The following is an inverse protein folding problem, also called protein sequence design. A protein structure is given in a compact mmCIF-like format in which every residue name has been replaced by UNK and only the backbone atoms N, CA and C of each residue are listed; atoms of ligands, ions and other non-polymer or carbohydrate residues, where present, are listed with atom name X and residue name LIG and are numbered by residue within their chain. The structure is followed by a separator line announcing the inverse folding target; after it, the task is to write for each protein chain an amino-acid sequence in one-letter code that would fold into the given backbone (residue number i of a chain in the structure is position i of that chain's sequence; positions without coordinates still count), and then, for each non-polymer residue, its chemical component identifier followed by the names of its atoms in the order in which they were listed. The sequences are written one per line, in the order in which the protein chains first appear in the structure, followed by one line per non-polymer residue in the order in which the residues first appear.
data_IF_189708819103
#
_entry.id   IF_189708819103
#
_cell.length_a   1.000
_cell.length_b   1.000
_cell.length_c   1.000
_cell.angle_alpha   90.00
_cell.angle_beta   90.00
_cell.angle_gamma   90.00
#
_symmetry.space_group_name_H-M   'P 1'
#
loop_
_entity.id
_entity.type
_entity.pdbx_description
1 polymer ?
#
# COMPACT_ATOMS: atom_id res chain seq x y z
N UNK A 1 -31.61 -24.27 -18.70
CA UNK A 1 -32.20 -23.90 -18.08
C UNK A 1 -31.56 -23.59 -16.68
N UNK A 2 -30.73 -22.36 -16.30
CA UNK A 2 -30.13 -22.34 -15.44
C UNK A 2 -30.89 -21.91 -14.02
N UNK A 3 -31.56 -23.17 -12.69
CA UNK A 3 -32.21 -22.41 -11.80
C UNK A 3 -31.44 -21.53 -11.14
N UNK A 4 -31.89 -20.00 -10.63
CA UNK A 4 -31.58 -18.95 -10.17
C UNK A 4 -30.86 -19.60 -8.28
N UNK A 5 -29.56 -19.98 -8.15
CA UNK A 5 -29.34 -20.11 -6.85
C UNK A 5 -30.08 -19.54 -5.86
N UNK A 6 -30.20 -19.18 -4.35
CA UNK A 6 -30.32 -18.65 -3.56
C UNK A 6 -28.84 -18.07 -3.14
N UNK A 7 -29.47 -16.44 -2.87
CA UNK A 7 -28.98 -15.49 -2.51
C UNK A 7 -27.41 -16.22 -1.28
N UNK A 8 -27.76 -16.92 -0.22
CA UNK A 8 -27.08 -17.43 0.40
C UNK A 8 -25.78 -18.11 -0.46
N UNK A 9 -26.46 -19.39 -1.11
CA UNK A 9 -25.28 -20.50 -1.77
C UNK A 9 -24.51 -19.61 -2.82
N UNK A 10 -25.00 -18.13 -3.04
CA UNK A 10 -23.56 -16.85 -3.80
C UNK A 10 -22.88 -16.20 -2.99
N UNK A 11 -23.02 -16.07 -1.97
CA UNK A 11 -22.14 -16.02 -1.16
C UNK A 11 -21.26 -16.90 -0.48
N UNK A 12 -21.29 -17.92 0.18
CA UNK A 12 -20.71 -19.42 0.37
C UNK A 12 -19.80 -19.38 -1.58
N UNK A 13 -19.79 -19.50 -2.65
CA UNK A 13 -19.25 -20.01 -3.56
C UNK A 13 -18.40 -18.81 -4.17
N UNK A 14 -18.77 -17.38 -3.99
CA UNK A 14 -17.65 -16.52 -3.70
C UNK A 14 -16.83 -16.48 -2.11
N UNK A 15 -17.18 -16.77 -1.26
CA UNK A 15 -15.95 -17.23 -0.45
C UNK A 15 -14.75 -18.49 -0.70
N UNK A 16 -15.74 -19.44 -1.10
CA UNK A 16 -14.89 -20.64 -1.71
C UNK A 16 -14.33 -19.86 -2.90
N UNK A 17 -14.45 -19.38 -3.35
CA UNK A 17 -13.70 -18.78 -5.07
C UNK A 17 -12.12 -18.21 -3.88
N UNK A 18 -12.62 -17.21 -3.37
CA UNK A 18 -11.71 -16.39 -2.70
C UNK A 18 -10.53 -17.13 -2.18
N UNK A 19 -10.75 -17.88 -1.22
CA UNK A 19 -9.94 -19.16 -0.90
C UNK A 19 -8.92 -19.22 -1.53
N UNK A 20 -9.46 -20.48 -2.86
CA UNK A 20 -9.08 -20.61 -3.89
C UNK A 20 -7.74 -19.98 -4.30
N UNK A 21 -8.51 -18.80 -4.28
CA UNK A 21 -7.91 -18.04 -5.58
C UNK A 21 -6.52 -17.60 -4.71
N UNK A 22 -6.17 -17.02 -2.71
CA UNK A 22 -5.29 -17.17 -1.93
C UNK A 22 -4.92 -17.68 -1.97
N UNK A 23 -4.91 -18.92 -2.03
CA UNK A 23 -4.01 -20.09 -2.00
C UNK A 23 -3.51 -20.20 -3.19
N UNK A 24 -3.84 -20.19 -4.54
CA UNK A 24 -3.21 -20.27 -6.00
C UNK A 24 -2.03 -19.59 -5.51
N UNK A 25 -2.17 -17.94 -5.19
CA UNK A 25 -1.26 -17.02 -5.28
C UNK A 25 0.13 -17.19 -4.34
N UNK A 26 -0.71 -17.70 -3.49
CA UNK A 26 0.39 -18.23 -2.43
C UNK A 26 1.56 -19.48 -2.73
N UNK A 27 0.64 -20.26 -3.77
CA UNK A 27 1.63 -21.64 -4.39
C UNK A 27 2.19 -20.67 -5.29
N UNK A 28 1.72 -19.61 -6.17
CA UNK A 28 2.82 -19.45 -7.07
C UNK A 28 3.83 -18.11 -6.50
N UNK A 29 3.68 -17.88 -5.05
CA UNK A 29 4.63 -17.04 -4.06
C UNK A 29 5.39 -18.00 -3.96
N UNK A 30 5.47 -18.96 -3.06
CA UNK A 30 5.84 -19.99 -2.97
C UNK A 30 7.05 -20.63 -4.18
N UNK A 31 6.18 -21.02 -5.38
CA UNK A 31 7.68 -20.89 -6.74
C UNK A 31 8.63 -19.61 -7.02
N UNK A 32 8.09 -18.62 -7.17
CA UNK A 32 8.50 -17.56 -7.61
C UNK A 32 10.11 -16.73 -6.49
N UNK A 33 9.82 -17.03 -5.04
CA UNK A 33 10.27 -16.70 -3.93
C UNK A 33 10.61 -17.96 -3.32
N UNK A 34 10.76 -18.89 -3.50
CA UNK A 34 11.27 -20.23 -2.95
C UNK A 34 12.41 -20.57 -2.27
N UNK A 35 13.86 -19.49 -2.61
CA UNK A 35 14.84 -19.31 -2.10
C UNK A 35 14.38 -18.68 -0.85
N UNK A 36 13.72 -17.60 -0.26
CA UNK A 36 12.96 -16.65 0.34
C UNK A 36 12.09 -17.73 1.54
N UNK A 37 11.09 -18.09 0.77
CA UNK A 37 10.56 -19.43 1.59
C UNK A 37 10.64 -20.64 2.11
N UNK A 38 11.86 -21.31 1.68
CA UNK A 38 12.15 -22.62 2.20
C UNK A 38 14.02 -22.57 2.21
N UNK A 39 14.85 -21.68 1.61
CA UNK A 39 16.14 -21.94 2.02
C UNK A 39 17.13 -20.43 2.99
N UNK A 40 16.26 -19.53 3.73
CA UNK A 40 16.23 -18.89 4.48
C UNK A 40 17.07 -17.91 3.80
N UNK A 41 16.45 -17.58 2.60
CA UNK A 41 17.02 -16.35 1.93
C UNK A 41 16.42 -15.38 2.46
N UNK A 42 16.84 -14.05 2.11
CA UNK A 42 16.14 -12.40 2.78
C UNK A 42 16.17 -11.72 1.72
N UNK A 43 14.43 -10.82 1.45
CA UNK A 43 14.47 -10.04 0.71
C UNK A 43 14.76 -8.29 1.00
N UNK A 44 15.85 -8.28 2.60
CA UNK A 44 15.83 -7.27 3.23
C UNK A 44 17.19 -6.92 2.48
N UNK A 45 17.70 -5.52 1.93
CA UNK A 45 18.60 -5.59 1.27
C UNK A 45 20.12 -5.58 2.33
N UNK A 46 20.85 -5.79 2.31
CA UNK A 46 22.53 -5.51 2.98
C UNK A 46 22.95 -4.09 3.39
N UNK A 47 23.09 -4.10 4.35
CA UNK A 47 23.51 -2.84 4.58
C UNK A 47 24.90 -2.14 4.16
N UNK A 48 25.40 -2.82 2.67
CA UNK A 48 26.25 -2.67 1.72
C UNK A 48 26.11 -2.55 0.56
N UNK A 49 26.55 -1.44 0.12
CA UNK A 49 26.14 -0.44 -1.13
C UNK A 49 27.55 -1.10 -1.94
N UNK A 50 27.45 -1.95 -3.20
CA UNK A 50 27.41 -2.96 -3.92
C UNK A 50 28.57 -1.71 -4.80
N UNK A 51 28.17 -0.64 -5.15
CA UNK A 51 28.76 0.95 -6.08
C UNK A 51 29.46 1.59 -5.41
N UNK A 52 30.97 1.45 -5.34
CA UNK A 52 31.38 2.82 -4.41
C UNK A 52 31.72 3.74 -5.38
N UNK A 53 32.02 4.94 -5.48
CA UNK A 53 31.85 6.07 -6.70
C UNK A 53 33.12 6.09 -7.54
N UNK A 54 34.17 5.47 -7.66
CA UNK A 54 35.34 4.92 -8.12
C UNK A 54 35.15 3.48 -9.25
N UNK A 55 35.54 3.35 -10.06
CA UNK A 55 35.27 2.48 -11.01
C UNK A 55 35.67 0.97 -10.19
N UNK A 56 36.83 1.29 -9.52
CA UNK A 56 37.57 0.14 -8.67
C UNK A 56 37.04 -0.36 -7.38
N UNK A 57 35.95 0.34 -6.83
CA UNK A 57 35.71 0.23 -5.78
C UNK A 57 36.33 0.62 -4.85
N UNK A 58 35.75 0.39 -3.13
CA UNK A 58 36.61 0.47 -2.02
C UNK A 58 37.97 -0.31 -1.71
N UNK A 59 38.68 0.79 -1.45
CA UNK A 59 39.93 0.19 -1.24
C UNK A 59 40.45 -0.71 -0.27
N UNK A 60 41.22 -2.24 -0.96
CA UNK A 60 41.31 -3.22 -0.66
C UNK A 60 39.95 -4.19 -0.80
N UNK A 61 39.22 -4.08 -1.69
CA UNK A 61 37.74 -4.89 -1.66
C UNK A 61 38.64 -6.52 -2.55
N UNK A 62 38.70 -6.84 -1.41
CA UNK A 62 38.62 -8.42 -2.39
C UNK A 62 37.09 -9.59 -2.00
N UNK A 63 36.67 -10.06 -2.75
CA UNK A 63 35.52 -11.18 -2.85
C UNK A 63 34.47 -11.23 -3.40
N UNK A 64 33.09 -11.36 -3.39
CA UNK A 64 32.07 -11.61 -3.80
C UNK A 64 31.50 -10.16 -3.80
N UNK A 65 30.51 -9.82 -4.70
CA UNK A 65 29.91 -9.04 -5.05
C UNK A 65 28.43 -8.78 -4.68
N UNK A 66 27.97 -8.39 -3.83
CA UNK A 66 26.62 -8.74 -3.56
C UNK A 66 25.70 -8.66 -5.38
N UNK A 67 25.13 -10.25 -5.23
CA UNK A 67 24.36 -10.18 -6.72
C UNK A 67 23.88 -8.83 -6.81
N UNK A 68 23.43 -8.20 -8.40
CA UNK A 68 22.49 -7.23 -8.43
C UNK A 68 20.88 -7.97 -8.15
N UNK A 69 20.74 -7.14 -6.96
CA UNK A 69 19.10 -7.57 -6.55
C UNK A 69 18.09 -6.60 -7.68
N UNK A 70 17.16 -7.44 -8.07
CA UNK A 70 16.21 -6.53 -8.48
C UNK A 70 15.69 -5.12 -8.30
N UNK A 71 15.74 -5.21 -6.67
CA UNK A 71 15.64 -3.75 -5.87
C UNK A 71 16.46 -2.51 -6.53
N UNK A 72 15.73 -2.02 -7.28
CA UNK A 72 16.41 -0.07 -7.42
C UNK A 72 16.87 0.34 -6.22
N UNK A 73 16.42 0.68 -5.32
CA UNK A 73 16.74 1.18 -3.87
C UNK A 73 16.61 0.66 -2.78
N UNK A 74 18.28 0.13 -2.62
CA UNK A 74 18.64 -0.86 -1.04
C UNK A 74 19.10 -0.26 -0.23
N UNK A 75 19.87 1.26 -0.16
CA UNK A 75 20.41 2.37 0.72
C UNK A 75 19.20 2.71 1.38
N UNK A 76 18.07 3.41 1.21
CA UNK A 76 16.99 3.62 1.76
C UNK A 76 15.97 2.31 2.97
N UNK A 77 15.96 1.54 2.74
CA UNK A 77 15.81 0.17 3.67
C UNK A 77 16.42 0.04 4.52
N UNK A 78 17.66 0.00 3.94
CA UNK A 78 18.73 -0.90 5.15
C UNK A 78 18.87 0.30 5.82
N UNK A 79 19.32 1.56 5.57
CA UNK A 79 20.01 2.35 6.30
C UNK A 79 19.05 3.11 7.16
N UNK A 80 17.40 3.52 6.71
CA UNK A 80 16.78 4.06 7.26
C UNK A 80 15.15 3.01 7.73
N UNK A 81 14.49 2.79 7.12
CA UNK A 81 13.46 2.04 6.90
C UNK A 81 13.94 1.27 8.10
N UNK A 82 14.42 0.24 7.73
CA UNK A 82 14.52 -1.28 8.77
C UNK A 82 15.23 -0.87 10.31
N UNK A 83 16.19 0.43 10.05
CA UNK A 83 16.05 0.84 11.67
C UNK A 83 15.02 1.30 12.11
N UNK A 84 14.20 2.49 11.93
CA UNK A 84 13.01 2.75 12.23
C UNK A 84 11.61 1.78 12.65
N UNK A 85 11.21 0.94 11.31
CA UNK A 85 10.69 -0.49 11.56
C UNK A 85 11.05 -0.67 13.12
N UNK A 86 12.11 -1.38 13.08
CA UNK A 86 12.53 -2.06 14.47
C UNK A 86 12.10 -1.26 16.07
N UNK A 87 12.77 0.43 15.77
CA UNK A 87 12.38 1.09 16.79
C UNK A 87 11.29 1.07 17.24
N UNK A 88 10.04 1.55 16.09
CA UNK A 88 8.36 1.46 15.88
C UNK A 88 7.89 0.23 16.45
N UNK A 89 8.28 -1.02 16.22
CA UNK A 89 8.25 -2.07 17.11
C UNK A 89 8.81 -2.24 18.57
N UNK A 90 9.74 -1.72 19.13
CA UNK A 90 9.95 -1.70 20.41
C UNK A 90 9.61 -0.62 21.09
N UNK A 91 8.60 0.57 20.42
CA UNK A 91 7.72 1.56 21.02
C UNK A 91 6.81 0.92 21.42
N UNK A 92 6.35 -0.07 20.88
CA UNK A 92 4.57 -0.62 20.33
C UNK A 92 4.55 -1.73 21.34
N UNK A 93 5.78 -2.47 21.39
CA UNK A 93 6.08 -3.47 22.63
C UNK A 93 6.41 -3.27 23.51
N UNK A 94 6.73 -1.80 24.69
CA UNK A 94 6.41 -0.88 25.50
C UNK A 94 5.38 -0.43 25.83
N UNK A 95 4.41 -0.24 24.88
CA UNK A 95 3.25 0.66 25.11
C UNK A 95 3.48 1.97 25.06
N UNK A 96 4.46 2.15 24.00
CA UNK A 96 4.73 3.53 23.92
C UNK A 96 4.21 4.13 22.29
N UNK A 97 3.46 4.82 22.20
CA UNK A 97 2.59 5.57 20.75
C UNK A 97 4.46 6.35 20.39
N UNK A 98 4.88 5.79 18.84
CA UNK A 98 5.56 6.09 18.41
C UNK A 98 6.02 7.32 17.47
N UNK A 99 5.90 8.36 18.87
CA UNK A 99 5.22 9.83 18.12
C UNK A 99 6.77 10.65 17.60
N UNK A 100 8.17 9.77 18.85
CA UNK A 100 9.39 10.85 18.73
C UNK A 100 10.42 9.79 18.50
N UNK A 101 11.71 10.50 17.35
CA UNK A 101 12.58 9.47 17.57
C UNK A 101 13.78 9.89 18.46
N UNK A 102 14.38 9.43 19.05
CA UNK A 102 15.45 10.19 20.04
C UNK A 102 16.91 10.04 19.18
N UNK A 103 17.02 9.03 18.65
CA UNK A 103 18.31 8.53 17.75
C UNK A 103 18.64 9.41 16.45
N UNK A 104 17.46 10.36 15.46
CA UNK A 104 18.10 11.05 14.40
C UNK A 104 18.56 12.85 15.28
N UNK A 105 19.35 13.09 14.75
CA UNK A 105 19.34 14.59 14.37
C UNK A 105 19.41 15.34 16.07
N UNK A 106 19.23 14.71 17.05
CA UNK A 106 19.27 14.94 18.59
C UNK A 106 17.25 15.05 18.73
N UNK A 107 16.89 14.55 17.59
CA UNK A 107 15.39 14.05 18.03
C UNK A 107 14.54 14.81 16.93
N UNK A 108 13.45 13.52 16.39
CA UNK A 108 12.75 14.05 15.39
C UNK A 108 11.15 13.46 15.51
N UNK A 109 10.19 14.34 15.23
CA UNK A 109 8.89 13.78 15.09
C UNK A 109 8.59 12.16 13.81
N UNK A 110 8.95 11.25 14.75
CA UNK A 110 8.72 10.01 14.18
C UNK A 110 7.68 10.27 13.34
N UNK A 111 6.30 10.24 13.98
CA UNK A 111 4.51 9.65 12.43
C UNK A 111 4.78 10.72 11.87
N UNK A 112 5.32 12.34 12.42
CA UNK A 112 4.88 13.03 11.55
C UNK A 112 5.71 13.28 10.32
N UNK A 113 6.98 12.28 10.14
CA UNK A 113 7.76 12.49 9.04
C UNK A 113 6.87 11.33 7.76
N UNK A 114 5.66 10.87 8.26
CA UNK A 114 4.76 10.13 6.99
C UNK A 114 5.66 8.53 6.71
N UNK A 115 6.33 8.94 6.30
CA UNK A 115 7.44 7.59 5.64
C UNK A 115 7.54 6.47 6.45
N UNK A 116 7.42 6.80 7.47
CA UNK A 116 7.40 5.60 8.63
C UNK A 116 6.48 5.20 8.72
N UNK A 117 5.38 5.27 8.36
CA UNK A 117 4.22 4.26 8.33
C UNK A 117 3.66 3.73 9.80
N UNK A 118 3.91 4.18 10.87
CA UNK A 118 4.23 3.99 11.96
C UNK A 118 2.56 3.56 12.22
N UNK A 119 1.67 4.22 12.23
CA UNK A 119 0.12 3.77 12.08
C UNK A 119 -0.66 2.98 10.92
N UNK A 120 -0.12 2.48 9.92
CA UNK A 120 -0.31 1.73 9.17
C UNK A 120 -0.54 0.60 9.71
N UNK A 121 -1.64 -0.29 9.66
CA UNK A 121 -1.92 -1.92 10.26
C UNK A 121 -1.31 -2.84 10.07
N UNK A 122 -0.95 -2.88 8.43
CA UNK A 122 -0.35 -4.37 8.54
C UNK A 122 1.05 -4.12 8.67
N UNK A 123 1.96 -2.91 8.80
CA UNK A 123 3.06 -2.42 9.64
C UNK A 123 3.57 -2.54 10.51
N UNK A 124 2.54 -2.19 11.27
CA UNK A 124 2.61 -2.39 12.95
C UNK A 124 2.63 -3.95 13.44
N UNK A 125 2.29 -4.46 12.27
CA UNK A 125 1.71 -6.05 12.63
C UNK A 125 3.32 -6.74 12.38
N UNK A 126 4.09 -6.33 11.25
CA UNK A 126 4.80 -6.67 10.97
C UNK A 126 6.39 -6.17 12.03
N UNK A 127 6.39 -4.70 12.42
CA UNK A 127 7.51 -3.77 13.26
C UNK A 127 7.44 -4.40 14.84
N UNK A 128 5.90 -5.08 15.08
CA UNK A 128 6.22 -6.21 16.53
C UNK A 128 6.66 -7.36 15.93
N UNK A 129 6.14 -7.75 14.97
CA UNK A 129 7.09 -8.86 14.81
C UNK A 129 8.53 -9.45 15.25
N UNK A 130 9.55 -10.57 15.10
CA UNK A 130 10.37 -10.59 15.39
C UNK A 130 11.19 -11.10 13.88
N UNK A 131 12.31 -10.03 13.93
CA UNK A 131 12.81 -9.30 12.15
C UNK A 131 13.12 -10.42 11.76
N UNK A 132 13.11 -11.58 11.89
CA UNK A 132 13.28 -12.75 10.60
C UNK A 132 12.01 -13.39 10.36
N UNK A 133 10.69 -12.24 10.25
CA UNK A 133 9.62 -12.73 9.98
C UNK A 133 9.55 -11.93 8.80
N UNK A 134 10.21 -10.53 8.36
CA UNK A 134 9.57 -9.09 7.95
C UNK A 134 9.74 -9.69 6.48
N UNK A 135 10.38 -10.73 5.76
CA UNK A 135 10.39 -11.23 4.67
C UNK A 135 8.78 -11.60 3.62
N UNK A 136 8.99 -12.36 5.06
CA UNK A 136 6.72 -12.51 4.98
C UNK A 136 6.20 -11.65 4.80
N UNK A 137 6.27 -10.60 5.48
CA UNK A 137 5.32 -9.44 5.31
C UNK A 137 5.68 -8.88 4.08
N UNK A 138 6.92 -8.64 3.55
CA UNK A 138 7.49 -8.08 2.54
C UNK A 138 5.93 -8.96 1.52
N UNK A 139 6.49 -10.17 1.44
CA UNK A 139 5.98 -11.23 0.30
C UNK A 139 4.10 -11.37 0.77
N UNK A 140 3.61 -11.21 1.82
CA UNK A 140 2.25 -10.83 2.12
C UNK A 140 1.71 -9.78 1.82
N UNK A 141 2.05 -8.48 1.31
CA UNK A 141 2.00 -7.11 0.89
C UNK A 141 1.72 -7.64 -0.57
N UNK A 142 2.32 -8.50 -1.57
CA UNK A 142 2.08 -8.63 -2.77
C UNK A 142 1.02 -9.84 -2.98
N UNK A 143 0.84 -10.64 -1.84
CA UNK A 143 -0.26 -11.70 -2.18
C UNK A 143 -1.29 -10.57 -1.63
N UNK A 144 -1.41 -9.63 -0.81
CA UNK A 144 -2.73 -8.83 -0.62
C UNK A 144 -3.12 -8.04 -1.67
N UNK A 145 -1.77 -7.52 -2.22
CA UNK A 145 -1.77 -6.66 -3.76
C UNK A 145 -3.01 -7.86 -4.95
N UNK A 146 -2.53 -8.49 -4.81
CA UNK A 146 -3.02 -9.51 -5.89
C UNK A 146 -4.35 -9.88 -5.60
N UNK A 147 -5.02 -10.10 -4.04
CA UNK A 147 -5.84 -10.36 -3.81
C UNK A 147 -7.31 -9.44 -4.21
N UNK A 148 -6.41 -8.40 -3.41
CA UNK A 148 -7.39 -7.26 -3.73
C UNK A 148 -7.63 -6.76 -5.00
N UNK A 149 -6.73 -6.94 -5.84
CA UNK A 149 -7.21 -6.78 -7.22
C UNK A 149 -8.03 -7.50 -7.94
N UNK A 150 -7.87 -9.12 -7.58
CA UNK A 150 -9.00 -10.18 -7.91
C UNK A 150 -10.32 -9.63 -7.61
N UNK A 151 -10.16 -9.27 -5.78
CA UNK A 151 -11.49 -9.10 -5.96
C UNK A 151 -12.48 -7.56 -6.17
N UNK A 152 -11.82 -6.58 -6.48
CA UNK A 152 -11.94 -5.85 -7.46
C UNK A 152 -12.24 -5.68 -8.37
N UNK A 153 -11.81 -6.66 -9.55
CA UNK A 153 -11.66 -6.91 -11.05
C UNK A 153 -13.13 -8.66 -10.80
N UNK A 154 -13.12 -9.14 -9.83
CA UNK A 154 -14.53 -10.28 -9.83
C UNK A 154 -15.76 -9.36 -9.42
N UNK A 155 -15.38 -8.33 -8.18
CA UNK A 155 -17.14 -8.10 -8.04
C UNK A 155 -17.14 -6.98 -8.24
N UNK A 156 -16.63 -6.17 -9.16
CA UNK A 156 -17.00 -4.84 -9.90
C UNK A 156 -18.50 -4.76 -10.42
N UNK A 157 -19.59 -3.38 -10.07
CA UNK A 157 -20.53 -3.44 -10.07
C UNK A 157 -21.39 -4.08 -10.81
N UNK A 158 -21.37 -3.82 -12.20
CA UNK A 158 -21.72 -4.16 -13.51
C UNK A 158 -21.93 -5.29 -14.02
N UNK A 159 -20.34 -5.80 -14.48
CA UNK A 159 -19.89 -7.19 -15.43
C UNK A 159 -18.71 -7.60 -14.22
N UNK A 160 -18.48 -7.83 -13.41
CA UNK A 160 -17.43 -8.66 -12.90
C UNK A 160 -16.85 -9.37 -13.94
N UNK A 161 -15.28 -9.47 -14.05
CA UNK A 161 -14.52 -10.27 -14.93
C UNK A 161 -14.81 -11.76 -14.80
N UNK A 162 -14.33 -12.59 -15.31
CA UNK A 162 -14.55 -14.28 -15.15
C UNK A 162 -13.50 -14.50 -14.45
N UNK A 163 -13.70 -15.68 -14.03
CA UNK A 163 -12.90 -15.93 -12.45
C UNK A 163 -11.49 -16.28 -13.16
N UNK A 164 -10.83 -16.56 -14.28
CA UNK A 164 -9.75 -16.60 -14.88
C UNK A 164 -9.09 -15.41 -15.58
N UNK A 165 -9.79 -14.27 -15.91
CA UNK A 165 -9.28 -13.49 -15.91
C UNK A 165 -9.16 -12.19 -14.60
N UNK A 166 -10.10 -12.15 -13.71
CA UNK A 166 -9.68 -11.66 -12.63
C UNK A 166 -8.70 -12.12 -11.83
N UNK A 167 -8.30 -13.50 -11.30
CA UNK A 167 -7.01 -14.40 -11.29
C UNK A 167 -5.74 -13.56 -11.97
N UNK A 168 -5.84 -13.95 -13.12
CA UNK A 168 -4.42 -13.34 -14.03
C UNK A 168 -4.37 -11.93 -14.16
N UNK A 169 -5.43 -10.88 -13.77
CA UNK A 169 -5.24 -9.58 -13.37
C UNK A 169 -4.84 -9.45 -12.09
N UNK A 170 -5.04 -10.23 -10.69
CA UNK A 170 -4.24 -10.11 -9.41
C UNK A 170 -2.85 -10.56 -9.55
N UNK A 171 -2.46 -11.58 -10.55
CA UNK A 171 -1.47 -12.42 -10.85
C UNK A 171 -0.50 -11.32 -11.19
N UNK A 172 -0.64 -10.83 -12.25
CA UNK A 172 0.13 -9.44 -13.28
C UNK A 172 0.09 -8.06 -12.21
N UNK A 173 -0.67 -8.28 -11.68
CA UNK A 173 -0.32 -7.08 -10.66
C UNK A 173 0.67 -7.11 -9.56
N UNK A 174 0.24 -8.15 -8.92
CA UNK A 174 1.56 -8.53 -7.92
C UNK A 174 2.58 -8.81 -7.92
N UNK A 175 3.12 -9.27 -9.27
CA UNK A 175 4.36 -9.57 -10.09
C UNK A 175 5.03 -8.16 -10.91
N UNK A 176 3.99 -7.75 -10.56
CA UNK A 176 4.21 -5.47 -11.43
C UNK A 176 5.43 -5.23 -10.82
N UNK A 177 6.44 -4.44 -11.29
CA UNK A 177 7.24 -3.82 -11.60
C UNK A 177 7.48 -2.88 -9.76
N UNK A 178 6.12 -2.11 -9.29
CA UNK A 178 6.10 -1.56 -8.11
C UNK A 178 6.38 -2.26 -7.07
N UNK A 179 6.27 -4.01 -7.70
CA UNK A 179 6.40 -5.11 -6.20
C UNK A 179 7.45 -5.76 -6.35
N UNK A 180 8.03 -6.07 -7.35
CA UNK A 180 9.48 -6.76 -7.89
C UNK A 180 10.77 -5.81 -7.47
N UNK A 181 10.61 -4.56 -7.89
CA UNK A 181 11.45 -3.56 -8.12
C UNK A 181 11.42 -2.88 -6.69
N UNK A 182 10.46 -2.77 -5.78
CA UNK A 182 10.24 -1.73 -4.94
C UNK A 182 10.12 -2.61 -3.73
N UNK A 183 10.47 -3.89 -3.48
CA UNK A 183 9.64 -5.23 -2.49
C UNK A 183 9.90 -4.77 -0.77
N UNK A 184 11.60 -3.97 -1.09
CA UNK A 184 12.12 -3.54 0.69
C UNK A 184 11.67 -2.21 0.89
N UNK A 185 10.86 -1.40 -0.23
CA UNK A 185 10.97 0.07 -0.03
C UNK A 185 9.28 0.01 0.30
N UNK A 186 8.75 0.04 1.72
CA UNK A 186 7.37 -0.80 2.44
C UNK A 186 6.19 0.56 2.32
N UNK A 187 6.87 1.89 2.39
CA UNK A 187 5.98 2.98 1.50
C UNK A 187 5.75 3.02 0.55
N UNK A 188 5.80 2.24 -0.73
CA UNK A 188 5.79 2.15 -1.78
C UNK A 188 4.59 0.74 -2.10
N UNK A 189 5.19 0.07 -1.36
CA UNK A 189 4.29 -1.13 -1.44
C UNK A 189 3.09 -1.76 -0.52
N UNK A 190 3.16 -0.99 0.47
CA UNK A 190 1.69 -0.45 1.36
C UNK A 190 0.83 0.59 0.62
N UNK A 191 1.07 0.95 -0.51
CA UNK A 191 0.50 2.11 -0.94
C UNK A 191 0.30 1.43 -1.95
N UNK A 192 0.98 0.73 -2.98
CA UNK A 192 0.26 -0.18 -3.56
C UNK A 192 -0.76 -1.33 -3.90
N UNK A 193 -0.24 -2.04 -2.50
CA UNK A 193 -1.52 -2.80 -1.84
C UNK A 193 -2.39 -2.67 -1.84
N UNK A 194 -2.57 -1.17 -1.11
CA UNK A 194 -4.17 -0.99 -0.92
C UNK A 194 -4.96 -0.09 -2.01
N UNK A 195 -3.78 0.20 -2.83
CA UNK A 195 -5.12 0.93 -4.12
C UNK A 195 -6.25 -0.19 -4.68
N UNK A 196 -6.10 -0.89 -5.12
CA UNK A 196 -7.17 -1.87 -5.44
C UNK A 196 -8.46 -1.94 -4.28
N UNK A 197 -7.90 -2.25 -3.22
CA UNK A 197 -8.74 -2.05 -2.01
C UNK A 197 -9.87 -0.52 -1.87
N UNK A 198 -8.95 0.38 -2.71
CA UNK A 198 -9.63 1.88 -2.78
C UNK A 198 -10.56 1.74 -3.95
N UNK A 199 -10.16 1.49 -5.32
CA UNK A 199 -11.24 0.97 -6.40
C UNK A 199 -12.51 0.31 -5.85
N UNK A 200 -12.05 -0.65 -5.35
CA UNK A 200 -13.56 -1.77 -5.13
C UNK A 200 -14.06 -0.76 -3.81
N UNK A 201 -13.46 -0.09 -3.02
CA UNK A 201 -14.36 1.01 -2.47
C UNK A 201 -16.04 2.36 -3.19
N UNK A 202 -14.70 2.72 -4.33
CA UNK A 202 -15.30 3.66 -5.27
C UNK A 202 -16.13 2.91 -6.08
N UNK A 203 -15.99 1.43 -6.28
CA UNK A 203 -16.84 0.94 -7.27
C UNK A 203 -18.04 0.58 -6.26
N UNK A 204 -18.33 0.53 -4.70
CA UNK A 204 -19.11 -0.07 -4.02
C UNK A 204 -20.31 1.67 -3.99
N UNK A 205 -19.56 2.46 -4.13
CA UNK A 205 -20.10 3.92 -3.42
C UNK A 205 -21.35 4.43 -5.33
N UNK A 206 -20.62 3.84 -6.34
CA UNK A 206 -21.36 3.84 -7.61
C UNK A 206 -22.51 2.98 -7.99
N UNK A 207 -22.36 1.56 -7.14
CA UNK A 207 -23.33 0.34 -7.39
C UNK A 207 -24.69 0.76 -7.42
N UNK A 208 -25.46 0.50 -8.19
CA UNK A 208 -27.10 1.01 -8.58
C UNK A 208 -27.92 0.36 -7.69
N UNK A 209 -28.81 0.92 -6.95
CA UNK A 209 -30.20 0.21 -6.16
C UNK A 209 -29.11 0.33 -4.47
N UNK A 210 -30.03 -0.20 -3.84
CA UNK A 210 -29.67 -0.27 -2.24
C UNK A 210 -30.51 0.74 -1.41
N UNK A 211 -30.76 0.12 0.18
CA UNK A 211 -31.34 0.77 0.74
C UNK A 211 -30.14 2.26 1.40
N UNK A 212 -30.97 2.99 1.95
CA UNK A 212 -29.83 4.21 2.80
C UNK A 212 -28.51 3.72 3.53
N UNK A 213 -29.23 2.20 4.38
CA UNK A 213 -28.08 1.30 4.96
C UNK A 213 -26.93 1.12 4.06
N UNK A 214 -27.54 0.38 2.85
CA UNK A 214 -26.52 0.17 1.81
C UNK A 214 -25.56 0.85 1.63
N UNK A 215 -26.10 1.97 1.13
CA UNK A 215 -25.32 3.36 0.49
C UNK A 215 -24.97 3.86 1.91
N UNK A 216 -24.75 4.39 2.94
CA UNK A 216 -23.81 4.46 4.02
C UNK A 216 -22.72 3.37 4.42
N UNK A 217 -22.70 2.02 4.12
CA UNK A 217 -21.88 1.08 4.28
C UNK A 217 -21.22 1.21 3.55
N UNK A 218 -21.30 1.37 1.85
CA UNK A 218 -20.28 1.45 0.76
C UNK A 218 -19.48 2.97 1.40
N UNK A 219 -19.91 4.07 1.81
CA UNK A 219 -19.59 5.60 2.11
C UNK A 219 -18.25 5.18 3.23
N UNK A 220 -19.00 4.47 4.58
CA UNK A 220 -18.34 4.23 5.39
C UNK A 220 -17.03 3.10 4.94
N UNK A 221 -17.23 2.02 4.17
CA UNK A 221 -16.25 0.87 3.33
C UNK A 221 -14.79 1.79 2.71
N UNK A 222 -15.44 2.58 1.70
CA UNK A 222 -14.78 3.63 0.94
C UNK A 222 -13.94 4.83 2.18
N UNK A 223 -14.42 4.96 3.00
CA UNK A 223 -13.59 6.08 4.17
C UNK A 223 -12.44 5.57 4.68
N UNK A 224 -12.83 3.99 4.63
CA UNK A 224 -11.80 3.13 5.64
C UNK A 224 -10.44 3.02 4.47
N UNK A 225 -11.02 2.22 3.54
CA UNK A 225 -10.16 2.36 2.27
C UNK A 225 -8.80 3.03 2.05
N UNK A 226 -9.65 4.33 2.16
CA UNK A 226 -9.17 5.67 1.74
C UNK A 226 -8.01 5.94 2.98
N UNK A 227 -8.59 5.82 4.13
CA UNK A 227 -7.75 5.79 5.12
C UNK A 227 -6.73 5.26 5.51
N UNK A 228 -6.75 4.23 5.21
CA UNK A 228 -5.59 3.14 4.76
C UNK A 228 -4.59 3.38 3.55
N UNK A 229 -4.81 4.06 2.43
CA UNK A 229 -4.38 4.23 1.45
C UNK A 229 -3.35 5.61 2.10
N UNK A 230 -3.92 6.73 3.14
CA UNK A 230 -3.39 7.74 3.72
C UNK A 230 -2.40 7.56 4.95
N UNK A 231 -2.66 6.40 4.93
CA UNK A 231 -1.45 5.74 6.55
C UNK A 231 -0.70 4.66 6.17
N UNK A 232 -0.59 4.67 4.67
CA UNK A 232 0.29 3.88 4.10
C UNK A 232 1.60 4.16 3.80
N UNK A 233 1.97 5.57 3.71
CA UNK A 233 3.41 6.29 4.31
C UNK A 233 3.73 7.05 2.75
N UNK A 234 2.85 7.26 1.53
CA UNK A 234 3.38 8.03 0.72
C UNK A 234 2.44 8.81 0.03
N UNK A 235 2.40 9.86 0.69
CA UNK A 235 1.84 11.38 0.24
C UNK A 235 1.56 11.03 -1.06
N UNK A 236 2.63 11.72 -2.14
CA UNK A 236 2.71 11.60 -3.31
C UNK A 236 1.92 10.47 -3.84
N UNK A 237 1.73 9.30 -3.80
CA UNK A 237 1.40 7.93 -4.29
C UNK A 237 0.20 8.35 -4.02
N UNK A 238 -0.42 8.57 -2.37
CA UNK A 238 -1.79 8.48 -1.91
C UNK A 238 -2.49 9.44 -3.16
N UNK A 239 -1.64 10.81 -3.34
CA UNK A 239 -2.52 11.74 -4.18
C UNK A 239 -2.67 11.25 -5.22
N UNK A 240 -1.83 10.95 -6.26
CA UNK A 240 -2.18 9.96 -7.69
C UNK A 240 -2.54 8.60 -8.12
N UNK A 241 -3.13 7.98 -6.73
CA UNK A 241 -4.08 6.95 -6.50
C UNK A 241 -5.53 7.51 -5.97
N UNK A 242 -5.72 8.87 -5.37
CA UNK A 242 -7.44 9.60 -5.10
C UNK A 242 -7.63 9.76 -7.00
N UNK A 243 -6.91 10.75 -7.42
CA UNK A 243 -7.17 11.00 -8.64
C UNK A 243 -7.50 9.89 -9.83
N UNK A 244 -6.75 8.81 -9.30
CA UNK A 244 -7.09 7.53 -10.42
C UNK A 244 -8.71 7.19 -9.97
N UNK A 245 -9.08 7.43 -8.35
CA UNK A 245 -10.41 6.93 -8.02
C UNK A 245 -11.24 7.78 -8.24
N UNK A 246 -10.81 9.27 -8.49
CA UNK A 246 -12.09 10.09 -8.57
C UNK A 246 -11.87 10.23 -9.90
N UNK A 247 -11.46 9.36 -11.14
CA UNK A 247 -11.77 9.34 -12.22
C UNK A 247 -12.16 8.23 -12.75
N UNK A 248 -12.01 6.93 -11.85
CA UNK A 248 -12.52 5.83 -12.18
C UNK A 248 -14.24 5.77 -11.82
N UNK A 249 -14.73 6.94 -9.96
CA UNK A 249 -15.63 7.04 -9.67
C UNK A 249 -16.72 7.58 -11.24
N UNK A 250 -16.36 8.72 -11.32
CA UNK A 250 -16.69 9.04 -13.13
C UNK A 250 -17.34 7.97 -13.87
N UNK A 251 -16.22 7.21 -14.48
CA UNK A 251 -16.24 6.19 -14.93
C UNK A 251 -17.02 5.03 -15.16
N UNK A 252 -17.30 4.46 -13.38
CA UNK A 252 -17.71 4.08 -12.77
C UNK A 252 -19.51 4.50 -12.64
N UNK A 253 -19.90 5.65 -12.38
CA UNK A 253 -21.05 6.21 -12.50
C UNK A 253 -21.82 6.40 -13.96
N UNK A 254 -20.93 7.12 -14.97
CA UNK A 254 -21.73 7.12 -15.99
C UNK A 254 -22.16 5.76 -16.89
N UNK A 255 -20.83 4.85 -16.22
CA UNK A 255 -21.24 3.23 -16.54
C UNK A 255 -22.09 2.11 -16.20
N UNK A 256 -22.36 2.48 -14.87
CA UNK A 256 -23.24 2.27 -14.45
C UNK A 256 -25.05 2.62 -14.21
N UNK A 257 -24.81 3.55 -14.14
CA UNK A 257 -26.01 4.86 -14.09
C UNK A 257 -26.43 5.30 -15.18
N UNK A 258 -25.28 6.14 -16.00
CA UNK A 258 -25.98 7.15 -16.81
C UNK A 258 -25.31 8.99 -16.42
N UNK A 259 -25.67 9.52 -17.04
CA UNK A 259 -25.22 11.19 -16.61
C UNK A 259 -26.25 11.74 -15.69
N UNK A 260 -27.84 11.01 -15.59
CA UNK A 260 -27.96 11.37 -14.34
C UNK A 260 -28.02 10.72 -12.94
N UNK A 261 -26.87 9.55 -12.90
CA UNK A 261 -26.39 8.98 -11.86
C UNK A 261 -25.21 9.86 -11.14
N UNK A 262 -24.43 10.35 -11.94
CA UNK A 262 -23.33 11.48 -12.15
C UNK A 262 -24.15 12.89 -10.60
N UNK A 263 -24.97 13.28 -11.05
CA UNK A 263 -25.72 14.33 -10.32
C UNK A 263 -26.38 14.50 -9.43
N UNK A 264 -26.92 13.07 -9.22
CA UNK A 264 -27.49 12.70 -7.98
C UNK A 264 -27.11 12.50 -6.80
N UNK A 265 -25.18 11.38 -7.34
CA UNK A 265 -24.88 10.51 -6.35
C UNK A 265 -23.24 11.76 -6.21
N UNK A 266 -23.04 12.78 -7.03
CA UNK A 266 -22.01 13.37 -6.67
C UNK A 266 -20.91 13.64 -5.36
N UNK A 267 -22.14 13.45 -4.39
CA UNK A 267 -21.47 13.90 -3.27
C UNK A 267 -20.74 12.24 -2.36
N UNK A 268 -21.14 11.90 -2.63
CA UNK A 268 -20.63 10.53 -2.27
C UNK A 268 -19.36 10.24 -2.12
N UNK A 269 -18.93 10.66 -2.98
CA UNK A 269 -17.25 10.50 -3.29
C UNK A 269 -16.19 11.45 -2.39
N UNK A 270 -16.81 12.79 -2.60
CA UNK A 270 -16.60 13.80 -1.21
C UNK A 270 -16.57 13.84 0.22
N UNK A 271 -17.62 13.19 0.34
CA UNK A 271 -18.07 12.10 1.56
C UNK A 271 -17.39 11.55 2.50
N UNK A 272 -16.84 10.37 1.49
CA UNK A 272 -16.36 9.04 1.81
C UNK A 272 -15.00 9.74 1.91
N UNK A 273 -14.33 10.56 1.01
CA UNK A 273 -13.17 11.12 1.01
C UNK A 273 -12.98 11.98 2.52
N UNK A 274 -13.73 12.65 2.44
CA UNK A 274 -13.95 13.71 3.74
C UNK A 274 -13.68 12.75 5.11
N UNK A 275 -14.15 11.62 5.03
CA UNK A 275 -14.55 10.90 6.10
C UNK A 275 -12.95 10.20 6.53
N UNK A 276 -12.31 9.72 5.08
CA UNK A 276 -10.89 8.94 5.27
C UNK A 276 -10.33 9.90 5.17
N UNK A 277 -10.28 10.81 5.19
CA UNK A 277 -8.94 12.53 5.72
C UNK A 277 -9.15 12.27 7.34
N UNK A 278 -10.73 12.08 7.88
CA UNK A 278 -10.60 12.41 9.22
C UNK A 278 -10.46 11.71 10.12
N UNK A 279 -10.53 10.22 9.41
CA UNK A 279 -9.83 8.86 10.10
C UNK A 279 -8.45 8.62 10.24
N UNK A 280 -7.44 9.55 8.83
CA UNK A 280 -6.43 9.18 9.37
C UNK A 280 -5.66 10.57 9.85
N UNK A 281 -6.80 11.82 10.27
CA UNK A 281 -6.45 13.09 10.60
C UNK A 281 -5.49 13.37 11.55
N UNK A 282 -5.24 12.05 12.32
CA UNK A 282 -3.99 12.19 13.41
C UNK A 282 -2.61 11.92 13.47
N UNK A 283 -2.47 11.31 12.10
CA UNK A 283 -1.29 11.67 11.54
C UNK A 283 -1.11 12.31 10.43
N UNK A 284 -2.25 12.87 9.47
CA UNK A 284 -2.12 13.76 8.75
C UNK A 284 -2.38 15.28 9.15
N UNK A 285 -2.42 15.56 10.72
CA UNK A 285 -2.43 16.67 11.13
C UNK A 285 -1.06 17.20 11.61
N UNK A 286 -0.26 16.18 12.18
CA UNK A 286 1.20 16.68 12.70
C UNK A 286 2.11 16.84 11.21
N UNK A 287 1.46 15.85 10.53
CA UNK A 287 2.46 15.74 8.94
C UNK A 287 2.53 16.97 8.12
N UNK A 288 1.39 17.66 8.31
CA UNK A 288 0.91 18.81 7.53
C UNK A 288 1.71 20.26 8.32
N UNK A 289 1.46 20.17 9.76
CA UNK A 289 2.41 21.32 10.66
C UNK A 289 3.94 20.94 10.34
N UNK A 290 4.10 19.64 10.52
CA UNK A 290 5.78 19.24 10.07
C UNK A 290 6.17 20.01 9.17
N UNK A 291 5.66 19.75 7.80
CA UNK A 291 6.05 20.56 6.58
C UNK A 291 6.25 21.84 7.11
N UNK A 292 5.35 22.54 7.29
CA UNK A 292 5.57 23.70 7.51
C UNK A 292 7.01 24.69 8.77
N UNK A 293 7.62 23.36 8.88
CA UNK A 293 8.78 24.09 10.02
C UNK A 293 10.02 22.96 9.63
N UNK A 294 9.32 22.04 8.64
CA UNK A 294 10.88 21.02 8.12
C UNK A 294 11.65 21.94 7.20
N UNK A 295 12.77 21.67 7.25
CA UNK A 295 13.89 22.38 6.24
C UNK A 295 13.83 21.60 4.59
N UNK A 296 13.33 22.77 3.99
CA UNK A 296 13.33 21.72 2.50
C UNK A 296 14.01 22.36 1.71
N UNK A 297 15.43 21.26 0.55
CA UNK A 297 16.09 21.24 -0.12
C UNK A 297 15.55 21.85 -1.01
N UNK A 298 13.69 21.82 -1.22
CA UNK A 298 12.98 22.13 -2.72
C UNK A 298 12.32 23.16 -1.67
N UNK A 299 12.19 24.58 -2.14
CA UNK A 299 11.22 25.12 -1.46
C UNK A 299 10.18 25.48 -2.39
N UNK A 300 8.62 25.59 -1.70
CA UNK A 300 7.86 25.69 -3.04
C UNK A 300 8.05 26.72 -3.94
N UNK A 301 7.78 26.65 -5.20
CA UNK A 301 8.41 27.65 -5.89
C UNK A 301 9.71 28.07 -6.23
N UNK A 302 10.13 27.20 -5.48
CA UNK A 302 11.96 27.46 -5.52
C UNK A 302 12.34 25.94 -6.60
N UNK A 303 14.16 26.77 -7.12
CA UNK A 303 14.54 25.77 -8.00
C UNK A 303 14.94 24.39 -7.48
N UNK A 304 15.00 23.25 -7.66
CA UNK A 304 15.20 21.89 -7.55
C UNK A 304 17.16 21.82 -7.12
N UNK A 305 17.12 21.38 -6.35
CA UNK A 305 18.94 21.50 -5.85
C UNK A 305 19.16 22.09 -4.32
N UNK A 306 20.04 21.57 -3.90
CA UNK A 306 20.36 22.24 -2.42
C UNK A 306 20.27 23.47 -2.66
N UNK A 307 19.77 24.63 -2.08
CA UNK A 307 20.09 26.06 -1.83
C UNK A 307 20.81 26.35 -0.96
N UNK A 308 22.03 26.40 -0.82
CA UNK A 308 22.75 26.96 0.46
C UNK A 308 22.28 28.28 1.35
N UNK A 309 21.80 28.33 2.55
CA UNK A 309 21.69 29.64 3.01
C UNK A 309 22.42 30.68 2.69
N UNK A 310 21.95 31.50 2.20
CA UNK A 310 21.90 33.44 1.42
C UNK A 310 22.17 34.06 2.90
#
# INVERSE_FOLDING_TARGET
MCIPLPKNYKGLIAAREAIIVIFLYAAVMCVMYGPVVFSGKSLMPPLYQPHGIVPEGVYAREGRLPASTFNVDLATPAYYEFPTNKLVGDMYKNLTIPLWNPYQAGGTPLAAQYSTRAFFPYQIIEDISPVGWWDFFMLGRLLFAGFFTYLFLRYNGKNGLGLLASFAGGLFYMFSGVFTWFISLEQFTNTAMTLPLVMLGVDALAKRGGSLRSQSRAVAFCSVCVSLLLLAGQPEVALYATLLAFVYFIYAELSFNGSSGILRRFLKFPVAYALGLGLSAFLLIPFLELVGLSFHIHPLGGRIGAQGLV
#
